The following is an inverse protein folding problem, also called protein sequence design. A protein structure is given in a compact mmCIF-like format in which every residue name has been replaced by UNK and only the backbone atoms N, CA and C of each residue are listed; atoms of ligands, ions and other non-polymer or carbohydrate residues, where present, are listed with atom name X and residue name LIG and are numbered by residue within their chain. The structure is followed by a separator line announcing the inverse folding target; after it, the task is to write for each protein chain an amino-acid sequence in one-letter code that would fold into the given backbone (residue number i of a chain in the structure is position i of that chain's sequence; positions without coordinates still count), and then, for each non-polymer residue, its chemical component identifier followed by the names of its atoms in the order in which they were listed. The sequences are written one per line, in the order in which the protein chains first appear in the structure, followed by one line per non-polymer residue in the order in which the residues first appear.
data_IF_115663653748
#
_entry.id   IF_115663653748
#
_cell.length_a   1.000
_cell.length_b   1.000
_cell.length_c   1.000
_cell.angle_alpha   90.00
_cell.angle_beta   90.00
_cell.angle_gamma   90.00
#
_symmetry.space_group_name_H-M   'P 1'
#
loop_
_entity.id
_entity.type
_entity.pdbx_description
1 polymer ?
#
# COMPACT_ATOMS: atom_id res chain seq x y z
N UNK A 1 17.97 -29.02 5.47
CA UNK A 1 17.07 -28.28 4.66
C UNK A 1 15.71 -29.04 4.38
N UNK A 2 14.53 -29.17 4.66
CA UNK A 2 13.48 -29.70 4.14
C UNK A 2 12.92 -28.77 2.95
N UNK A 3 12.42 -29.32 2.22
CA UNK A 3 11.63 -29.06 0.63
C UNK A 3 10.56 -29.10 0.84
N UNK A 4 9.62 -28.65 0.73
CA UNK A 4 7.63 -29.04 0.89
C UNK A 4 7.51 -28.26 -0.79
N UNK A 5 7.21 -28.20 -1.76
CA UNK A 5 6.44 -27.74 -2.89
C UNK A 5 5.27 -27.88 -2.64
N UNK A 6 4.13 -26.29 -2.74
CA UNK A 6 3.05 -26.76 -2.75
C UNK A 6 2.24 -25.96 -4.05
N UNK A 7 1.63 -27.09 -5.16
CA UNK A 7 1.36 -26.21 -6.10
C UNK A 7 -0.36 -25.54 -5.95
N UNK A 8 -0.29 -24.06 -6.31
CA UNK A 8 -1.39 -23.16 -5.89
C UNK A 8 -2.65 -23.73 -6.69
N UNK A 9 -3.92 -22.92 -6.91
CA UNK A 9 -4.81 -22.89 -7.86
C UNK A 9 -5.21 -21.15 -7.56
N UNK A 10 -4.92 -20.57 -8.97
CA UNK A 10 -4.79 -18.93 -9.09
C UNK A 10 -3.73 -18.33 -9.22
N UNK A 11 -3.16 -17.12 -9.10
CA UNK A 11 -2.67 -16.11 -9.06
C UNK A 11 -0.88 -17.12 -8.69
N UNK A 12 -0.89 -17.77 -7.90
CA UNK A 12 0.32 -18.63 -7.38
C UNK A 12 0.81 -19.95 -7.61
N UNK A 13 1.77 -20.10 -8.33
CA UNK A 13 2.65 -21.26 -9.20
C UNK A 13 2.53 -22.38 -8.80
N UNK A 14 3.85 -21.97 -7.52
CA UNK A 14 4.49 -22.66 -6.63
C UNK A 14 4.60 -21.98 -5.34
N UNK A 15 4.33 -22.96 -4.02
CA UNK A 15 5.26 -22.33 -3.01
C UNK A 15 6.57 -23.56 -2.40
N UNK A 16 7.50 -23.16 -2.55
CA UNK A 16 8.60 -23.59 -1.89
C UNK A 16 9.03 -23.28 -0.57
N UNK A 17 8.83 -24.16 0.46
CA UNK A 17 9.29 -24.05 1.65
C UNK A 17 10.63 -24.76 2.08
N UNK A 18 11.23 -23.75 2.35
CA UNK A 18 12.73 -24.11 3.42
C UNK A 18 13.12 -23.92 4.65
N UNK A 19 13.35 -24.89 5.55
CA UNK A 19 13.49 -24.81 6.93
C UNK A 19 14.88 -25.42 7.85
N UNK A 20 14.77 -24.59 8.94
CA UNK A 20 16.19 -24.77 9.16
C UNK A 20 15.76 -26.16 10.61
N UNK A 21 16.46 -26.64 11.55
CA UNK A 21 16.30 -27.78 12.63
C UNK A 21 14.90 -27.22 13.35
N UNK A 22 14.00 -28.10 13.17
CA UNK A 22 12.61 -28.11 13.81
C UNK A 22 12.63 -28.40 15.15
N UNK A 23 12.54 -27.94 16.56
CA UNK A 23 12.19 -28.05 17.63
C UNK A 23 10.78 -28.12 17.52
N UNK A 24 10.54 -29.50 18.70
CA UNK A 24 9.14 -29.92 19.19
C UNK A 24 9.09 -28.91 20.42
N UNK A 25 7.59 -28.20 21.34
CA UNK A 25 7.94 -27.62 21.95
C UNK A 25 6.63 -28.10 22.68
N UNK A 26 6.54 -28.85 23.79
CA UNK A 26 5.23 -29.21 24.07
C UNK A 26 4.52 -28.13 24.96
N UNK A 27 3.37 -28.11 25.11
CA UNK A 27 2.22 -29.38 24.96
C UNK A 27 2.04 -29.44 23.34
N UNK A 28 1.99 -28.41 22.32
CA UNK A 28 1.85 -28.79 20.96
C UNK A 28 2.44 -27.19 20.18
N UNK A 29 3.98 -26.91 20.29
CA UNK A 29 4.29 -26.04 19.85
C UNK A 29 5.44 -26.29 18.72
N UNK A 30 5.78 -26.07 17.40
CA UNK A 30 6.84 -25.64 16.75
C UNK A 30 7.64 -24.35 16.83
N UNK A 31 9.15 -24.97 16.70
CA UNK A 31 9.81 -23.16 16.75
C UNK A 31 11.07 -24.23 15.37
N UNK A 32 11.07 -23.16 14.63
CA UNK A 32 12.36 -23.24 13.73
C UNK A 32 13.46 -21.68 13.70
N UNK A 33 14.47 -22.40 13.73
CA UNK A 33 15.54 -21.05 13.87
C UNK A 33 16.48 -20.42 12.43
N UNK A 34 15.18 -20.81 11.30
CA UNK A 34 15.52 -20.48 9.88
C UNK A 34 14.21 -20.37 9.16
N UNK A 35 13.47 -19.97 8.77
CA UNK A 35 12.39 -20.48 7.65
C UNK A 35 12.72 -19.47 6.23
N UNK A 36 12.52 -20.21 5.18
CA UNK A 36 12.68 -19.51 3.79
C UNK A 36 11.70 -20.16 3.16
N UNK A 37 11.22 -19.21 2.33
CA UNK A 37 8.89 -19.54 1.72
C UNK A 37 9.59 -18.36 0.36
N UNK A 38 9.56 -19.29 -0.33
CA UNK A 38 10.01 -18.93 -1.93
C UNK A 38 8.45 -19.11 -2.74
N UNK A 39 7.78 -17.81 -3.10
CA UNK A 39 6.12 -18.04 -3.63
C UNK A 39 6.69 -17.33 -5.13
N UNK A 40 6.44 -18.46 -5.93
CA UNK A 40 6.01 -18.22 -7.17
C UNK A 40 4.65 -17.77 -7.79
N UNK A 41 4.71 -16.59 -8.09
CA UNK A 41 3.26 -16.03 -9.06
C UNK A 41 3.10 -16.24 -10.60
N UNK A 42 1.74 -16.71 -10.81
CA UNK A 42 1.95 -16.72 -12.59
C UNK A 42 1.34 -15.27 -13.30
N UNK A 43 2.00 -15.00 -14.06
CA UNK A 43 1.34 -13.47 -15.16
C UNK A 43 2.47 -12.42 -14.27
N UNK A 44 2.98 -12.09 -13.31
CA UNK A 44 3.79 -11.49 -12.80
C UNK A 44 5.41 -11.52 -13.11
N UNK A 45 5.80 -13.05 -13.54
CA UNK A 45 7.05 -13.74 -13.70
C UNK A 45 7.60 -12.72 -11.79
N UNK A 46 7.24 -12.80 -10.83
CA UNK A 46 7.47 -12.16 -9.70
C UNK A 46 7.61 -13.52 -8.97
N UNK A 47 8.43 -13.27 -8.04
CA UNK A 47 8.89 -14.65 -7.08
C UNK A 47 9.26 -13.57 -5.83
N UNK A 48 8.36 -13.74 -4.57
CA UNK A 48 8.64 -12.98 -3.34
C UNK A 48 8.85 -13.66 -2.51
N UNK A 49 10.43 -13.46 -2.04
CA UNK A 49 11.19 -14.46 -1.10
C UNK A 49 10.38 -13.74 0.52
N UNK A 50 10.56 -14.57 1.50
CA UNK A 50 10.27 -14.53 2.42
C UNK A 50 11.46 -15.19 3.61
N UNK A 51 12.12 -14.39 4.05
CA UNK A 51 13.16 -15.40 5.09
C UNK A 51 12.80 -14.54 6.52
N UNK A 52 12.58 -16.09 7.68
CA UNK A 52 12.53 -15.42 9.05
C UNK A 52 13.43 -16.24 9.90
N UNK A 53 14.34 -15.34 10.50
CA UNK A 53 15.89 -15.80 11.62
C UNK A 53 14.95 -16.82 12.71
N UNK A 54 13.50 -16.76 13.13
CA UNK A 54 12.93 -17.87 13.78
C UNK A 54 11.34 -17.36 13.59
N UNK A 55 10.65 -18.47 13.71
CA UNK A 55 9.30 -18.49 13.72
C UNK A 55 8.78 -19.29 15.09
N UNK A 56 8.39 -19.22 16.17
CA UNK A 56 7.60 -19.76 17.04
C UNK A 56 6.32 -19.80 16.81
N UNK A 57 5.63 -21.07 17.05
CA UNK A 57 4.13 -21.37 17.19
C UNK A 57 3.56 -22.16 18.34
N UNK A 58 2.64 -22.33 18.66
CA UNK A 58 1.84 -22.25 20.04
C UNK A 58 0.26 -22.33 19.85
N UNK A 59 -0.28 -23.63 19.52
CA UNK A 59 -1.45 -24.23 19.30
C UNK A 59 -2.17 -24.38 20.84
N UNK A 60 -2.86 -23.14 21.20
CA UNK A 60 -3.84 -22.85 22.27
C UNK A 60 -5.35 -23.63 22.50
N UNK A 61 -5.85 -24.74 22.77
CA UNK A 61 -6.80 -25.48 23.30
C UNK A 61 -6.50 -26.34 22.15
N UNK A 62 -7.27 -27.67 22.50
CA UNK A 62 -7.70 -29.11 21.83
C UNK A 62 -9.07 -29.39 22.09
N UNK A 63 -9.46 -29.10 20.72
CA UNK A 63 -9.58 -30.11 19.28
C UNK A 63 -9.31 -28.90 18.26
N UNK A 64 -9.39 -27.71 18.72
CA UNK A 64 -9.65 -26.74 18.09
C UNK A 64 -8.85 -25.50 18.74
N UNK A 65 -7.50 -25.00 18.53
CA UNK A 65 -6.99 -24.07 19.41
C UNK A 65 -6.22 -22.25 18.62
N UNK A 66 -6.22 -21.61 19.57
CA UNK A 66 -5.79 -20.23 18.67
C UNK A 66 -4.33 -20.40 18.48
N UNK A 67 -4.00 -20.46 17.19
CA UNK A 67 -2.10 -20.63 16.57
C UNK A 67 -1.66 -19.65 16.65
N UNK A 68 -0.59 -19.03 17.46
CA UNK A 68 -0.13 -17.55 17.89
C UNK A 68 0.85 -17.88 16.36
N UNK A 69 1.54 -17.22 16.05
CA UNK A 69 2.66 -17.00 14.71
C UNK A 69 3.92 -15.81 15.33
N UNK A 70 4.87 -15.99 15.94
CA UNK A 70 6.05 -14.89 16.27
C UNK A 70 7.05 -15.11 14.93
N UNK A 71 7.08 -14.60 14.32
CA UNK A 71 8.15 -14.59 13.32
C UNK A 71 8.95 -13.08 13.64
N UNK A 72 10.24 -13.24 13.57
CA UNK A 72 11.11 -12.20 13.78
C UNK A 72 12.09 -12.06 12.85
N UNK A 73 12.88 -10.80 12.03
CA UNK A 73 13.75 -10.44 10.77
C UNK A 73 13.13 -11.21 9.68
N UNK A 74 11.33 -10.99 9.67
CA UNK A 74 11.00 -11.45 8.15
C UNK A 74 11.55 -10.11 7.51
N UNK A 75 12.50 -10.74 6.18
CA UNK A 75 11.82 -9.47 5.01
C UNK A 75 11.51 -10.40 3.81
N UNK A 76 10.77 -8.98 3.21
CA UNK A 76 10.03 -9.83 1.64
C UNK A 76 10.79 -9.30 0.27
N UNK A 77 11.32 -9.57 -0.17
CA UNK A 77 12.02 -9.06 -1.45
C UNK A 77 11.80 -9.76 -2.85
N UNK A 78 11.53 -9.02 -3.79
CA UNK A 78 11.58 -9.51 -5.45
C UNK A 78 12.84 -10.69 -5.68
N UNK A 79 12.56 -11.60 -6.33
CA UNK A 79 13.63 -12.51 -6.69
C UNK A 79 14.38 -11.76 -7.62
N UNK A 80 13.53 -11.01 -8.64
CA UNK A 80 14.33 -10.15 -9.33
C UNK A 80 14.21 -8.63 -9.23
N UNK A 81 15.79 -8.32 -8.75
CA UNK A 81 15.92 -7.09 -8.31
C UNK A 81 15.62 -6.06 -9.28
N UNK A 82 15.32 -6.07 -10.33
CA UNK A 82 14.76 -5.06 -11.22
C UNK A 82 13.64 -4.98 -11.50
N UNK A 83 12.81 -5.38 -10.72
CA UNK A 83 11.67 -5.66 -10.84
C UNK A 83 11.23 -5.10 -9.45
N UNK A 84 9.34 -4.52 -8.79
CA UNK A 84 8.72 -4.19 -7.86
C UNK A 84 8.42 -5.13 -7.00
N UNK A 85 8.46 -4.99 -5.79
CA UNK A 85 8.11 -6.32 -4.74
C UNK A 85 6.15 -6.91 -5.32
N UNK A 86 5.54 -5.98 -5.44
CA UNK A 86 3.87 -6.46 -6.01
C UNK A 86 3.81 -5.53 -7.46
N UNK A 87 2.98 -6.38 -8.04
CA UNK A 87 2.91 -6.08 -9.28
C UNK A 87 1.56 -4.91 -9.52
N UNK A 88 1.23 -4.36 -8.43
CA UNK A 88 0.34 -2.79 -8.31
C UNK A 88 0.87 -1.46 -7.56
N UNK A 89 2.45 -1.94 -7.46
CA UNK A 89 3.19 -1.18 -6.75
C UNK A 89 4.41 -1.20 -7.19
N UNK A 90 4.72 -0.35 -8.21
CA UNK A 90 5.87 -0.54 -9.24
C UNK A 90 7.53 0.21 -8.10
N UNK A 91 6.73 0.14 -7.02
CA UNK A 91 7.98 1.75 -6.38
C UNK A 91 8.73 0.92 -5.13
N UNK A 92 7.59 -0.39 -4.89
CA UNK A 92 8.30 -0.90 -3.31
C UNK A 92 9.67 -1.90 -3.72
N UNK A 93 10.03 -1.75 -3.12
CA UNK A 93 11.75 -2.32 -3.84
C UNK A 93 12.06 -3.54 -2.63
N UNK A 94 11.74 -3.30 -1.43
CA UNK A 94 11.78 -4.54 -0.04
C UNK A 94 11.08 -4.15 0.89
N UNK A 95 10.41 -4.65 1.78
CA UNK A 95 10.20 -4.85 2.94
C UNK A 95 10.59 -5.69 4.28
N UNK A 96 11.34 -4.85 5.19
CA UNK A 96 11.62 -5.61 5.76
C UNK A 96 11.24 -5.56 7.31
N UNK A 97 10.69 -6.66 8.14
CA UNK A 97 9.52 -6.53 8.96
C UNK A 97 10.69 -6.69 10.60
N UNK A 98 10.87 -6.12 11.16
CA UNK A 98 11.56 -6.84 12.68
C UNK A 98 10.58 -7.70 13.23
N UNK A 99 9.54 -7.87 13.45
CA UNK A 99 8.50 -8.28 14.28
C UNK A 99 7.27 -8.84 13.50
N UNK A 100 6.72 -10.04 13.74
CA UNK A 100 5.30 -10.53 13.41
C UNK A 100 4.97 -11.29 14.39
N UNK A 101 3.96 -10.92 14.73
CA UNK A 101 3.10 -11.79 15.66
C UNK A 101 1.35 -11.55 15.20
N UNK A 102 1.13 -12.71 14.62
CA UNK A 102 0.00 -13.10 13.90
C UNK A 102 -0.87 -14.17 14.80
N UNK A 103 -2.00 -13.84 15.52
CA UNK A 103 -2.95 -14.37 16.01
C UNK A 103 -4.21 -15.07 15.24
N UNK A 104 -4.72 -16.69 14.82
CA UNK A 104 -5.16 -17.00 13.88
C UNK A 104 -5.79 -18.51 14.76
N UNK A 105 -6.85 -18.72 14.43
CA UNK A 105 -7.45 -19.90 14.65
C UNK A 105 -6.81 -21.11 13.81
N UNK A 106 -6.75 -22.08 13.88
CA UNK A 106 -6.18 -23.43 13.61
C UNK A 106 -7.26 -24.76 13.64
N UNK A 107 -7.42 -25.39 13.16
CA UNK A 107 -8.38 -26.59 12.73
C UNK A 107 -7.20 -27.75 12.68
N UNK A 108 -7.02 -28.51 13.85
CA UNK A 108 -6.14 -29.93 13.76
C UNK A 108 -6.92 -30.70 12.51
N UNK A 109 -8.13 -30.43 12.32
CA UNK A 109 -8.88 -31.52 11.81
C UNK A 109 -9.12 -31.23 10.55
N UNK A 110 -8.42 -29.51 10.32
CA UNK A 110 -8.47 -29.29 8.59
C UNK A 110 -7.15 -28.08 8.59
N UNK A 111 -6.38 -28.49 8.98
CA UNK A 111 -5.14 -27.46 8.69
C UNK A 111 -4.85 -26.76 7.29
N UNK A 112 -4.94 -27.26 6.49
CA UNK A 112 -5.58 -26.52 5.14
C UNK A 112 -6.24 -25.46 4.88
N UNK A 113 -7.27 -25.72 5.29
CA UNK A 113 -8.17 -24.68 5.63
C UNK A 113 -7.86 -23.31 6.26
N UNK A 114 -7.48 -24.05 7.58
CA UNK A 114 -6.71 -22.87 8.03
C UNK A 114 -5.40 -22.33 7.36
N UNK A 115 -4.53 -22.59 6.85
CA UNK A 115 -3.43 -22.54 6.04
C UNK A 115 -3.74 -21.13 4.94
N UNK A 116 -4.98 -21.49 4.04
CA UNK A 116 -5.48 -20.69 3.35
C UNK A 116 -5.81 -19.25 3.91
N UNK A 117 -6.69 -19.51 4.81
CA UNK A 117 -7.37 -17.95 5.44
C UNK A 117 -5.80 -16.94 5.76
N UNK A 118 -4.56 -18.17 6.62
CA UNK A 118 -3.62 -16.93 6.99
C UNK A 118 -2.29 -16.35 5.51
N UNK A 119 -2.68 -17.30 4.73
CA UNK A 119 -2.03 -16.88 3.39
C UNK A 119 -3.48 -15.90 2.99
N UNK A 120 -5.01 -15.77 2.88
CA UNK A 120 -5.71 -14.73 2.12
C UNK A 120 -5.62 -13.56 2.97
N UNK A 121 -5.12 -14.06 4.21
CA UNK A 121 -5.16 -12.71 5.50
C UNK A 121 -3.82 -11.65 5.05
N UNK A 122 -3.02 -12.50 4.69
CA UNK A 122 -1.37 -11.87 4.42
C UNK A 122 -1.76 -10.95 2.96
N UNK A 123 -2.51 -12.12 2.19
CA UNK A 123 -2.20 -11.58 0.50
C UNK A 123 -3.46 -10.13 0.80
N UNK A 124 -3.76 -10.01 1.74
CA UNK A 124 -5.03 -8.83 1.61
C UNK A 124 -4.18 -7.77 2.17
N UNK A 125 -3.20 -8.23 3.42
CA UNK A 125 -2.35 -7.42 3.66
C UNK A 125 -1.61 -6.05 3.03
N UNK A 126 -1.17 -6.82 1.76
CA UNK A 126 0.17 -6.94 0.92
C UNK A 126 -0.86 -6.47 -0.09
N UNK A 127 -1.65 -6.55 -0.53
CA UNK A 127 -2.51 -6.12 -1.61
C UNK A 127 -3.41 -4.74 -1.34
N UNK A 128 -3.78 -4.73 0.00
CA UNK A 128 -4.88 -3.40 0.37
C UNK A 128 -4.39 -2.62 1.56
N UNK A 129 -3.25 -3.10 1.99
CA UNK A 129 -2.63 -2.33 3.14
C UNK A 129 -3.78 -3.15 4.49
N UNK A 130 -4.76 -3.68 4.72
CA UNK A 130 -5.48 -4.16 5.44
C UNK A 130 -5.80 -5.70 5.50
N UNK A 131 -6.17 -6.18 7.18
CA UNK A 131 -6.51 -7.53 6.84
C UNK A 131 -7.85 -7.82 8.04
N UNK A 132 -8.83 -8.66 8.23
CA UNK A 132 -9.36 -8.92 8.88
C UNK A 132 -8.58 -9.59 9.91
N UNK A 133 -7.54 -10.08 10.26
CA UNK A 133 -6.20 -11.50 10.90
C UNK A 133 -6.12 -10.10 12.13
N UNK A 134 -5.61 -10.41 12.96
CA UNK A 134 -5.03 -9.74 14.65
C UNK A 134 -3.76 -10.06 14.38
N UNK A 135 -3.45 -8.99 13.70
CA UNK A 135 -1.98 -9.05 13.29
C UNK A 135 -1.14 -7.83 14.02
N UNK A 136 0.20 -8.07 14.28
CA UNK A 136 0.95 -7.13 14.74
C UNK A 136 2.06 -6.95 14.58
N UNK A 137 2.88 -6.25 13.58
CA UNK A 137 3.77 -6.04 12.86
C UNK A 137 4.87 -4.64 12.20
N UNK A 138 5.82 -4.55 12.89
CA UNK A 138 7.40 -3.20 12.46
C UNK A 138 7.64 -3.65 11.78
N UNK A 139 8.41 -2.58 10.55
CA UNK A 139 9.47 -2.51 9.92
C UNK A 139 9.47 -1.46 9.01
N UNK A 140 10.11 -1.52 8.26
CA UNK A 140 10.80 -0.43 7.21
C UNK A 140 10.19 -1.24 5.68
N UNK A 141 9.35 0.19 5.37
CA UNK A 141 9.08 -0.23 3.47
C UNK A 141 10.15 0.55 3.06
N UNK A 142 11.00 0.46 1.53
CA UNK A 142 11.80 0.73 1.10
C UNK A 142 11.10 1.25 -0.09
N UNK A 143 10.78 2.70 -0.48
CA UNK A 143 10.19 2.93 -1.78
C UNK A 143 11.01 3.63 -2.52
N UNK A 144 11.25 2.90 -3.81
CA UNK A 144 12.25 3.16 -5.40
C UNK A 144 11.30 4.53 -6.11
N UNK A 145 11.83 6.05 -6.11
CA UNK A 145 10.92 6.88 -6.81
C UNK A 145 12.72 7.16 -7.83
N UNK A 146 13.04 6.26 -7.69
CA UNK A 146 14.43 6.42 -9.60
C UNK A 146 15.47 7.88 -9.36
N UNK A 147 15.23 8.82 -9.83
CA UNK A 147 16.25 9.80 -8.98
C UNK A 147 16.26 9.91 -8.34
N UNK A 148 14.97 9.96 -7.38
CA UNK A 148 15.55 10.48 -5.80
C UNK A 148 15.86 9.10 -5.24
N UNK A 149 16.36 8.16 -5.32
CA UNK A 149 16.94 6.73 -4.83
C UNK A 149 15.64 6.25 -3.73
N UNK A 150 16.15 5.69 -3.22
CA UNK A 150 15.48 4.08 -2.43
C UNK A 150 15.42 4.98 -0.70
N UNK A 151 14.39 5.29 -0.40
CA UNK A 151 13.73 6.14 0.69
C UNK A 151 13.08 4.86 1.50
N UNK A 152 13.79 4.72 3.31
CA UNK A 152 13.38 3.87 4.23
C UNK A 152 12.03 4.55 4.71
N UNK A 153 11.33 3.76 5.21
CA UNK A 153 10.12 4.24 5.52
C UNK A 153 9.31 3.06 6.95
N UNK A 154 9.43 3.64 8.15
CA UNK A 154 9.35 2.77 9.32
C UNK A 154 7.39 2.72 9.21
N UNK A 155 7.16 1.53 9.34
CA UNK A 155 5.71 1.23 9.53
C UNK A 155 5.28 0.32 10.61
N UNK A 156 4.09 0.43 11.21
CA UNK A 156 3.66 -0.62 11.98
C UNK A 156 2.54 -0.98 11.71
N UNK A 157 1.74 -1.82 12.20
CA UNK A 157 0.23 -2.53 12.02
C UNK A 157 -0.74 -1.99 13.30
N UNK A 158 -2.07 -0.98 12.86
CA UNK A 158 -3.03 -0.54 14.17
C UNK A 158 -4.17 -1.69 13.52
N UNK A 159 -4.60 -1.71 14.99
CA UNK A 159 -6.12 -2.11 15.44
C UNK A 159 -7.14 -0.97 14.21
N UNK A 160 -8.19 -1.39 13.47
CA UNK A 160 -8.61 -0.31 13.18
C UNK A 160 -10.46 -1.35 12.79
N UNK A 161 -10.88 -0.73 14.26
CA UNK A 161 -12.71 -1.64 14.38
C UNK A 161 -12.72 -2.74 14.27
N UNK A 162 -12.61 -3.45 12.62
CA UNK A 162 -12.77 -5.05 12.33
C UNK A 162 -11.46 -5.56 11.42
N UNK A 163 -10.76 -4.35 11.54
CA UNK A 163 -9.82 -4.71 10.50
C UNK A 163 -8.57 -4.44 11.43
N UNK A 164 -6.93 -5.08 10.76
CA UNK A 164 -5.73 -4.31 11.20
C UNK A 164 -5.43 -3.52 9.75
N UNK A 165 -4.48 -2.81 9.75
CA UNK A 165 -4.01 -1.96 8.88
C UNK A 165 -2.56 -1.62 9.04
N UNK A 166 -1.92 -1.46 7.95
CA UNK A 166 -0.46 -0.71 8.06
C UNK A 166 -0.56 0.62 7.92
N UNK A 167 0.30 0.94 8.93
CA UNK A 167 0.95 2.57 8.83
C UNK A 167 1.92 2.66 8.67
N UNK A 168 2.21 4.24 8.07
CA UNK A 168 3.75 4.55 8.02
C UNK A 168 3.82 5.19 9.03
N UNK A 169 5.31 5.99 9.92
CA UNK A 169 5.65 6.40 10.76
C UNK A 169 5.52 8.31 10.46
N UNK A 170 4.55 8.76 10.80
CA UNK A 170 4.51 10.09 10.23
C UNK A 170 5.43 10.80 10.56
N UNK A 171 6.57 10.93 11.15
CA UNK A 171 7.21 11.74 11.85
C UNK A 171 8.59 11.42 10.26
N UNK A 172 8.49 10.23 9.93
CA UNK A 172 9.87 9.64 8.74
C UNK A 172 9.20 10.56 7.80
N UNK A 173 7.82 10.73 7.57
CA UNK A 173 7.27 11.01 6.27
C UNK A 173 7.86 13.02 6.81
N UNK A 174 7.53 13.37 7.27
CA UNK A 174 7.73 14.97 7.49
C UNK A 174 9.11 15.37 6.97
N UNK A 175 10.15 14.07 7.34
CA UNK A 175 11.48 14.41 7.06
C UNK A 175 11.65 14.70 5.38
N UNK A 176 10.96 13.66 4.77
CA UNK A 176 11.13 13.10 3.36
C UNK A 176 10.33 14.35 2.43
N UNK A 177 8.87 14.82 2.83
CA UNK A 177 7.78 14.84 2.64
C UNK A 177 8.27 16.76 1.72
N UNK A 178 9.86 17.29 2.14
CA UNK A 178 10.57 18.21 1.38
C UNK A 178 11.16 18.19 -0.17
N UNK A 179 11.01 16.56 -0.68
CA UNK A 179 12.03 15.85 -1.78
C UNK A 179 10.99 15.49 -2.27
N UNK A 180 9.95 15.31 -2.60
CA UNK A 180 8.60 14.64 -3.25
C UNK A 180 7.81 15.78 -3.80
N UNK A 181 7.17 16.63 -3.20
CA UNK A 181 6.55 17.80 -4.28
C UNK A 181 6.87 19.29 -3.20
N UNK A 182 6.51 20.37 -3.91
CA UNK A 182 6.78 21.40 -3.18
C UNK A 182 5.38 21.82 -2.58
N UNK A 183 5.53 21.61 -1.15
CA UNK A 183 4.67 21.27 -0.08
C UNK A 183 3.69 20.54 -0.21
N UNK A 184 3.87 19.13 0.69
CA UNK A 184 2.61 18.20 0.97
C UNK A 184 2.12 18.52 2.53
N UNK A 185 0.77 19.02 2.33
CA UNK A 185 -0.02 19.14 3.28
C UNK A 185 0.04 18.48 4.49
N UNK A 186 -0.35 18.61 5.79
CA UNK A 186 -0.15 17.81 6.84
C UNK A 186 -1.02 16.67 6.33
N UNK A 187 -2.66 16.95 5.47
CA UNK A 187 -3.24 15.88 5.40
C UNK A 187 -2.70 14.89 4.41
N UNK A 188 -2.33 15.43 3.41
CA UNK A 188 -1.46 14.55 2.42
C UNK A 188 -0.56 13.41 3.11
N UNK A 189 0.56 14.02 3.78
CA UNK A 189 0.86 13.08 4.94
C UNK A 189 0.31 12.13 5.38
N UNK A 190 -1.05 12.61 6.44
CA UNK A 190 -1.65 11.70 6.94
C UNK A 190 -2.25 10.95 6.22
N UNK A 191 -2.30 10.89 4.70
CA UNK A 191 -3.31 10.36 4.03
C UNK A 191 -2.01 9.18 3.36
N UNK A 192 -0.94 9.44 3.09
CA UNK A 192 0.40 8.59 2.76
C UNK A 192 0.59 7.78 3.83
N UNK A 193 0.29 8.06 5.06
CA UNK A 193 0.95 7.44 6.36
C UNK A 193 -0.32 6.71 6.51
N UNK A 194 -1.40 6.70 6.45
CA UNK A 194 -2.98 5.98 6.72
C UNK A 194 -3.03 4.58 5.47
N UNK A 195 -2.04 4.99 4.09
CA UNK A 195 -2.47 4.58 3.18
C UNK A 195 -0.82 4.02 2.31
N UNK A 196 0.36 3.08 2.89
CA UNK A 196 1.28 3.10 3.05
C UNK A 196 1.71 2.44 1.48
N UNK A 197 0.51 1.29 0.82
CA UNK A 197 0.49 0.65 -0.23
C UNK A 197 0.30 1.67 -1.65
N UNK A 198 -0.40 2.52 -1.16
CA UNK A 198 -0.79 3.56 -2.24
C UNK A 198 -0.04 4.37 -2.87
N UNK A 199 0.99 5.12 -1.54
CA UNK A 199 1.13 6.21 -1.04
C UNK A 199 2.59 6.34 -2.42
N UNK A 200 3.25 5.97 -3.30
CA UNK A 200 4.02 5.91 -3.77
C UNK A 200 3.39 6.25 -5.34
N UNK A 201 2.43 5.80 -5.77
CA UNK A 201 1.32 6.28 -7.15
C UNK A 201 0.36 7.89 -6.72
N UNK A 202 0.34 7.58 -5.52
CA UNK A 202 -0.44 8.48 -5.22
C UNK A 202 0.27 9.95 -5.18
N UNK A 203 1.92 9.76 -4.63
CA UNK A 203 2.70 10.99 -4.67
C UNK A 203 3.26 11.33 -6.27
N UNK A 204 2.97 10.15 -7.01
CA UNK A 204 3.66 9.89 -8.60
C UNK A 204 2.21 10.86 -9.52
N UNK A 205 0.84 10.06 -9.24
CA UNK A 205 0.11 10.97 -9.89
C UNK A 205 -0.22 12.93 -9.54
N UNK A 206 0.26 12.96 -8.34
CA UNK A 206 0.22 14.78 -8.01
C UNK A 206 1.41 15.00 -8.45
N UNK A 207 2.59 14.40 -8.82
CA UNK A 207 3.53 15.28 -9.28
C UNK A 207 3.74 15.44 -11.12
N UNK A 208 2.78 14.14 -11.39
CA UNK A 208 2.17 14.49 -13.02
C UNK A 208 1.60 15.20 -13.13
N UNK A 209 0.17 15.93 -12.07
CA UNK A 209 -0.80 17.11 -12.28
C UNK A 209 -0.01 18.21 -12.23
N UNK A 210 1.12 17.99 -11.15
CA UNK A 210 1.51 19.71 -10.83
C UNK A 210 2.59 19.95 -12.16
N UNK A 211 3.15 18.96 -12.99
CA UNK A 211 4.38 19.43 -13.79
C UNK A 211 3.20 19.61 -15.51
N UNK A 212 2.37 18.88 -15.14
CA UNK A 212 1.53 19.38 -16.48
C UNK A 212 0.90 20.62 -16.40
N UNK A 213 0.32 20.72 -15.47
CA UNK A 213 -0.30 22.44 -14.42
C UNK A 213 0.59 23.72 -15.04
N UNK A 214 1.84 23.11 -14.32
CA UNK A 214 3.27 24.28 -14.47
C UNK A 214 3.46 24.16 -15.98
N UNK A 215 3.79 23.47 -16.51
CA UNK A 215 4.06 22.98 -18.40
C UNK A 215 3.20 24.29 -19.29
N UNK A 216 1.95 23.92 -19.13
CA UNK A 216 0.30 24.43 -19.44
C UNK A 216 1.03 26.10 -19.17
N UNK A 217 1.25 26.63 -17.58
CA UNK A 217 1.44 28.21 -16.98
C UNK A 217 2.45 28.31 -17.80
N UNK A 218 3.68 27.60 -18.08
CA UNK A 218 4.68 28.34 -19.08
C UNK A 218 4.38 28.42 -20.26
N UNK A 219 3.50 27.60 -20.85
CA UNK A 219 3.32 27.90 -22.33
C UNK A 219 2.09 29.22 -22.34
N UNK A 220 0.90 29.36 -21.53
CA UNK A 220 0.44 30.30 -21.59
C UNK A 220 -0.26 30.82 -20.20
N UNK A 221 0.33 32.31 -19.83
CA UNK A 221 1.05 33.09 -18.59
C UNK A 221 -0.62 33.32 -17.62
N UNK A 222 -1.84 33.37 -18.53
CA UNK A 222 -3.08 33.17 -17.92
C UNK A 222 -3.77 32.04 -17.59
N UNK A 223 -3.10 30.96 -17.94
CA UNK A 223 -3.83 29.54 -17.66
C UNK A 223 -4.24 29.15 -16.02
N UNK A 224 -5.06 28.84 -15.91
CA UNK A 224 -6.00 28.63 -14.21
C UNK A 224 -4.98 27.38 -13.71
N UNK A 225 -3.78 27.62 -13.75
CA UNK A 225 -2.73 26.24 -13.08
C UNK A 225 -3.55 25.58 -11.95
N UNK A 226 -3.94 26.40 -11.03
CA UNK A 226 -4.53 25.64 -9.91
C UNK A 226 -5.81 24.76 -9.85
N UNK A 227 -6.73 25.40 -10.76
CA UNK A 227 -8.03 25.06 -11.22
C UNK A 227 -7.92 24.05 -11.92
N UNK A 228 -6.64 23.94 -12.51
CA UNK A 228 -6.28 22.59 -13.77
C UNK A 228 -5.59 21.06 -13.02
N UNK A 229 -5.21 22.04 -12.55
CA UNK A 229 -4.45 20.89 -10.58
C UNK A 229 -5.44 19.96 -10.83
N UNK A 230 -6.37 21.04 -9.70
CA UNK A 230 -7.32 20.12 -8.89
C UNK A 230 -8.48 19.46 -9.44
N UNK A 231 -8.65 19.68 -10.98
CA UNK A 231 -9.15 18.46 -11.71
C UNK A 231 -8.92 17.73 -12.38
N UNK A 232 -7.54 17.80 -12.85
CA UNK A 232 -6.81 16.62 -13.38
C UNK A 232 -6.11 15.33 -12.89
N UNK A 233 -6.25 16.11 -10.73
CA UNK A 233 -5.68 15.40 -9.97
C UNK A 233 -6.84 14.63 -9.33
N UNK A 234 -8.16 14.87 -9.25
CA UNK A 234 -8.95 14.10 -8.96
C UNK A 234 -9.46 13.28 -10.27
N UNK A 235 -9.50 13.77 -11.19
CA UNK A 235 -9.95 12.58 -12.54
C UNK A 235 -8.92 11.26 -12.34
N UNK A 236 -7.93 11.81 -12.51
CA UNK A 236 -6.33 10.51 -12.61
C UNK A 236 -7.16 9.95 -10.81
N UNK A 237 -7.13 10.32 -9.98
CA UNK A 237 -7.28 9.49 -9.01
C UNK A 237 -8.59 8.47 -8.97
N UNK A 238 -9.40 9.12 -9.28
CA UNK A 238 -10.64 8.64 -9.92
C UNK A 238 -10.53 7.23 -10.62
N UNK A 239 -9.60 7.81 -11.86
CA UNK A 239 -9.28 6.32 -12.98
C UNK A 239 -8.50 5.56 -12.37
N UNK A 240 -7.91 5.76 -11.14
CA UNK A 240 -7.25 4.56 -10.47
C UNK A 240 -7.21 3.92 -9.44
N UNK A 241 -8.44 4.89 -8.43
CA UNK A 241 -8.94 4.22 -7.63
C UNK A 241 -10.47 4.19 -7.05
N UNK A 242 -11.11 4.77 -7.72
CA UNK A 242 -12.56 5.17 -7.27
C UNK A 242 -12.66 6.28 -6.87
N UNK A 243 -14.28 6.83 -7.20
CA UNK A 243 -14.56 8.26 -6.83
C UNK A 243 -14.63 8.31 -5.29
N UNK A 244 -14.77 7.08 -4.31
CA UNK A 244 -14.98 7.12 -3.00
C UNK A 244 -13.52 7.75 -2.21
N UNK A 245 -12.40 7.36 -2.97
CA UNK A 245 -11.17 6.86 -2.51
C UNK A 245 -10.66 8.63 -2.83
N UNK A 246 -11.05 8.98 -4.18
CA UNK A 246 -10.65 10.02 -4.57
C UNK A 246 -11.01 11.35 -3.59
N UNK A 247 -12.28 11.50 -3.69
CA UNK A 247 -12.76 12.59 -2.83
C UNK A 247 -12.44 12.15 -1.35
N UNK A 248 -12.11 10.98 -0.21
CA UNK A 248 -11.25 11.30 0.48
C UNK A 248 -9.85 12.18 0.44
N UNK A 249 -9.21 11.64 -0.29
CA UNK A 249 -8.23 11.85 -0.90
C UNK A 249 -7.55 13.87 -0.90
N UNK A 250 -8.80 14.08 -2.00
CA UNK A 250 -8.80 15.41 -2.22
C UNK A 250 -9.29 16.38 -1.10
N UNK A 251 -10.26 15.62 -0.55
CA UNK A 251 -10.53 16.69 1.11
C UNK A 251 -9.68 16.57 2.35
N UNK A 252 -9.13 16.13 2.53
CA UNK A 252 -7.94 15.97 3.29
C UNK A 252 -7.18 17.19 2.95
N UNK A 253 -6.51 16.66 1.57
CA UNK A 253 -5.28 18.05 1.12
C UNK A 253 -6.01 19.50 1.53
N UNK A 254 -7.47 19.41 1.57
CA UNK A 254 -7.79 21.09 1.21
C UNK A 254 -8.31 21.27 2.86
N UNK A 255 -8.63 20.59 3.57
CA UNK A 255 -8.27 20.14 5.13
C UNK A 255 -6.72 21.07 5.53
N UNK A 256 -5.63 20.19 5.42
CA UNK A 256 -4.22 20.42 5.43
C UNK A 256 -3.99 22.00 4.96
N UNK A 257 -4.70 22.90 4.40
CA UNK A 257 -4.10 23.52 3.30
C UNK A 257 -4.32 24.96 4.24
N UNK A 258 -3.74 26.34 3.55
CA UNK A 258 -3.48 27.37 4.47
C UNK A 258 -4.50 28.11 4.17
N UNK A 259 -5.61 27.73 3.19
CA UNK A 259 -6.25 28.40 2.33
C UNK A 259 -7.48 28.88 3.00
N UNK A 260 -8.51 29.78 2.76
CA UNK A 260 -9.47 30.67 3.62
C UNK A 260 -10.78 29.37 3.25
N UNK A 261 -11.79 29.26 3.91
CA UNK A 261 -12.97 28.33 3.47
C UNK A 261 -13.57 28.87 2.55
N UNK A 262 -13.87 29.74 1.79
CA UNK A 262 -14.36 30.72 0.83
C UNK A 262 -13.22 29.74 -0.97
N UNK A 263 -12.19 30.10 -0.30
CA UNK A 263 -11.02 29.26 -1.23
C UNK A 263 -10.56 27.47 -1.42
N UNK A 264 -11.31 26.94 -0.27
CA UNK A 264 -11.42 25.35 0.28
C UNK A 264 -12.46 25.14 -0.62
N UNK A 265 -13.89 25.96 -0.18
CA UNK A 265 -14.93 25.69 -1.18
C UNK A 265 -14.70 25.54 -2.84
N UNK A 266 -14.51 26.21 -3.47
CA UNK A 266 -13.69 26.68 -4.93
C UNK A 266 -12.89 24.79 -5.38
N UNK A 267 -12.03 24.68 -4.24
CA UNK A 267 -10.90 23.74 -4.76
C UNK A 267 -11.71 22.65 -4.56
N UNK A 268 -12.85 22.38 -3.40
CA UNK A 268 -13.23 21.02 -3.62
C UNK A 268 -14.44 20.86 -4.54
N UNK A 269 -15.15 22.33 -4.81
CA UNK A 269 -15.96 22.19 -5.97
C UNK A 269 -15.62 21.22 -7.32
N UNK A 270 -13.52 22.14 -7.28
CA UNK A 270 -13.10 21.69 -8.68
C UNK A 270 -12.88 20.04 -8.95
N UNK A 271 -12.49 19.76 -7.71
CA UNK A 271 -11.73 18.22 -7.19
C UNK A 271 -13.61 17.28 -7.97
N UNK A 272 -14.92 17.94 -7.63
CA UNK A 272 -16.04 17.15 -7.69
C UNK A 272 -16.18 16.95 -9.17
N UNK A 273 -15.98 18.18 -10.12
CA UNK A 273 -15.99 18.48 -11.63
C UNK A 273 -14.44 16.34 -12.03
N UNK A 274 -13.74 17.39 -11.47
CA UNK A 274 -12.93 16.03 -11.96
C UNK A 274 -12.95 14.85 -11.88
N UNK A 275 -13.77 14.26 -10.79
CA UNK A 275 -14.49 13.20 -10.10
C UNK A 275 -15.36 12.85 -11.21
N UNK A 276 -16.14 13.70 -11.30
CA UNK A 276 -17.53 13.70 -12.57
C UNK A 276 -16.84 13.20 -13.49
N UNK A 277 -16.07 13.81 -13.82
CA UNK A 277 -15.14 14.26 -15.79
C UNK A 277 -14.69 12.41 -15.77
N UNK A 278 -14.10 11.60 -14.80
CA UNK A 278 -13.25 10.28 -14.63
C UNK A 278 -14.85 9.40 -14.70
N UNK A 279 -15.69 9.53 -13.98
CA UNK A 279 -17.22 8.45 -13.85
C UNK A 279 -17.62 8.43 -15.54
N UNK A 280 -17.83 9.47 -16.23
CA UNK A 280 -18.58 9.96 -17.64
C UNK A 280 -17.03 9.49 -18.78
N UNK A 281 -16.19 8.75 -18.33
CA UNK A 281 -15.15 8.71 -19.38
C UNK A 281 -14.91 10.01 -20.30
N UNK A 282 -14.82 10.76 -19.38
CA UNK A 282 -14.05 12.41 -20.35
C UNK A 282 -12.78 11.78 -20.67
N UNK A 283 -12.35 11.84 -21.92
CA UNK A 283 -11.32 11.35 -22.37
C UNK A 283 -9.80 12.62 -21.64
N UNK A 284 -9.07 11.85 -21.06
CA UNK A 284 -7.99 12.92 -20.32
C UNK A 284 -7.34 14.12 -21.05
N UNK A 285 -7.41 14.17 -23.09
CA UNK A 285 -6.73 14.96 -23.46
C UNK A 285 -8.03 15.96 -23.62
N UNK A 286 -8.80 15.71 -23.25
CA UNK A 286 -10.28 16.78 -23.14
C UNK A 286 -10.60 17.51 -22.12
N UNK A 287 -10.05 17.00 -21.40
CA UNK A 287 -10.12 17.84 -19.79
C UNK A 287 -9.59 19.44 -20.01
N UNK A 288 -9.07 19.82 -20.57
CA UNK A 288 -8.47 21.31 -20.61
C UNK A 288 -9.70 22.01 -21.08
N UNK A 289 -9.75 21.42 -22.61
CA UNK A 289 -11.13 22.00 -23.14
C UNK A 289 -12.90 22.03 -22.67
N UNK A 290 -12.63 21.09 -21.65
CA UNK A 290 -13.49 20.89 -20.56
C UNK A 290 -13.62 22.02 -19.33
N UNK A 291 -12.67 22.17 -18.68
CA UNK A 291 -12.74 23.09 -17.77
C UNK A 291 -12.92 24.25 -18.27
N UNK A 292 -12.48 24.77 -19.57
CA UNK A 292 -12.86 26.07 -20.01
C UNK A 292 -14.81 26.55 -20.36
N UNK A 293 -15.03 25.23 -20.25
CA UNK A 293 -16.00 25.69 -20.90
C UNK A 293 -17.58 24.85 -20.02
N UNK A 294 -16.97 24.38 -19.53
CA UNK A 294 -18.03 23.86 -18.02
C UNK A 294 -18.48 25.10 -17.20
N UNK A 295 -19.62 25.53 -17.02
CA UNK A 295 -20.44 26.73 -16.45
C UNK A 295 -19.85 26.34 -14.88
N UNK A 296 -20.03 24.92 -14.44
CA UNK A 296 -19.80 24.81 -12.35
C UNK A 296 -18.23 24.73 -12.16
N UNK A 297 -17.19 25.28 -12.80
CA UNK A 297 -15.90 25.82 -12.93
C UNK A 297 -15.60 26.97 -12.13
N UNK A 298 -14.85 26.49 -10.79
CA UNK A 298 -14.86 27.97 -10.67
C UNK A 298 -12.87 28.59 -10.19
N UNK A 299 -12.52 29.58 -10.95
CA UNK A 299 -11.49 30.21 -11.09
C UNK A 299 -11.52 30.98 -9.65
#
# INVERSE_FOLDING_TARGET
FHKQIVQGHGEVESIEVKYGKLGIQLPFGLKTRKLEVDINTSGTNQQVRITAESVNSQLKGVPSGAFNILARKVSLTSANPDKPLLSNQYKIRNIDVEFVEYETYVSVMDPDHSMRRVYKDLNQLLDRGDTTGRLRMEGTVYFDFGKDGVIPQRFTTRPDRTLTRIVLNRKDLDQIAPKFASRLSTGDLDLVADHPLKAPRLLEIRRETEEKARELRWAQKNFPEDVYRHVLWSYLLTKEYGSEFAETVTNAHETGSYNTEEEMAKDRQNNRIGIYYALNDVPEAKILSRIQSDPRIHY
#
